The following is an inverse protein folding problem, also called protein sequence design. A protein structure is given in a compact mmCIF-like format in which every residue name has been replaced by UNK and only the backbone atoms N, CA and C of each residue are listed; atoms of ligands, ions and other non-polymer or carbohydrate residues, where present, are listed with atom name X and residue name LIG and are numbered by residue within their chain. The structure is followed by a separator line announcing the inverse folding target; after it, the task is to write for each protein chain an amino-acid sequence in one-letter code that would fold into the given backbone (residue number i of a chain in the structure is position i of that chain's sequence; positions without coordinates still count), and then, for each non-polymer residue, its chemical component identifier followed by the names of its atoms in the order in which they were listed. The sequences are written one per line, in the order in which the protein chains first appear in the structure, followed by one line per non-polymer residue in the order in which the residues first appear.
data_IF_346467005949
#
_entry.id   IF_346467005949
#
_cell.length_a   1.000
_cell.length_b   1.000
_cell.length_c   1.000
_cell.angle_alpha   90.00
_cell.angle_beta   90.00
_cell.angle_gamma   90.00
#
_symmetry.space_group_name_H-M   'P 1'
#
loop_
_entity.id
_entity.type
_entity.pdbx_description
1 polymer ?
#
# COMPACT_ATOMS: atom_id res chain seq x y z
N UNK A 1 -12.83 40.58 -37.42
CA UNK A 1 -13.56 39.70 -37.01
C UNK A 1 -12.80 38.20 -37.03
N UNK A 2 -12.75 37.57 -35.51
CA UNK A 2 -13.02 37.65 -34.26
C UNK A 2 -12.01 37.98 -33.17
N UNK A 3 -12.73 38.15 -32.14
CA UNK A 3 -11.91 38.53 -30.90
C UNK A 3 -12.42 37.59 -30.19
N UNK A 4 -12.03 36.46 -29.41
CA UNK A 4 -12.18 35.59 -28.56
C UNK A 4 -11.81 36.26 -27.09
N UNK A 5 -12.85 36.03 -26.72
CA UNK A 5 -12.56 37.00 -24.92
C UNK A 5 -12.39 36.07 -24.04
N UNK A 6 -11.16 36.63 -23.37
CA UNK A 6 -10.78 36.35 -22.23
C UNK A 6 -11.29 36.83 -20.93
N UNK A 7 -12.37 35.55 -20.03
CA UNK A 7 -12.92 35.83 -19.31
C UNK A 7 -11.73 36.14 -18.17
N UNK A 8 -11.60 37.25 -17.76
CA UNK A 8 -11.01 37.85 -16.88
C UNK A 8 -11.34 37.56 -15.12
N UNK A 9 -11.02 36.47 -14.62
CA UNK A 9 -11.50 36.16 -13.04
C UNK A 9 -11.04 37.47 -12.45
N UNK A 10 -12.04 38.44 -12.08
CA UNK A 10 -12.00 39.77 -11.64
C UNK A 10 -12.83 39.12 -9.77
N UNK A 11 -11.91 38.25 -9.18
CA UNK A 11 -12.16 38.39 -7.79
C UNK A 11 -12.34 39.62 -6.94
N UNK A 12 -12.60 40.18 -5.97
CA UNK A 12 -12.67 41.66 -4.93
C UNK A 12 -10.82 41.82 -5.43
N UNK A 13 -10.93 43.06 -5.25
CA UNK A 13 -9.74 43.82 -5.72
C UNK A 13 -9.16 43.90 -4.48
N UNK A 14 -7.99 43.09 -3.78
CA UNK A 14 -6.79 43.20 -2.62
C UNK A 14 -6.63 41.80 -1.70
N UNK A 15 -7.33 40.71 -2.52
CA UNK A 15 -6.40 39.56 -1.89
C UNK A 15 -5.91 38.27 -2.81
N UNK A 16 -4.80 38.12 -2.62
CA UNK A 16 -4.21 36.63 -3.32
C UNK A 16 -4.97 35.59 -2.80
N UNK A 17 -5.36 35.08 -4.25
CA UNK A 17 -6.20 33.70 -4.09
C UNK A 17 -5.04 32.25 -3.17
N UNK A 18 -5.57 31.64 -2.03
CA UNK A 18 -4.34 30.49 -1.39
C UNK A 18 -3.25 29.53 -2.32
N UNK A 19 -4.21 29.66 -3.83
CA UNK A 19 -3.84 28.21 -4.91
C UNK A 19 -4.75 28.58 -5.87
N UNK A 20 -4.83 28.26 -7.04
CA UNK A 20 -5.06 28.08 -8.53
C UNK A 20 -5.00 26.64 -8.70
N UNK A 21 -6.31 26.27 -9.15
CA UNK A 21 -5.87 24.94 -10.10
C UNK A 21 -6.91 24.94 -11.15
N UNK A 22 -5.71 25.01 -12.28
CA UNK A 22 -6.65 24.92 -13.27
C UNK A 22 -7.78 26.03 -13.70
N UNK A 23 -7.13 26.83 -13.23
CA UNK A 23 -7.99 28.83 -13.39
C UNK A 23 -9.08 28.58 -12.39
N UNK A 24 -9.42 27.77 -11.24
CA UNK A 24 -10.57 28.03 -10.05
C UNK A 24 -9.45 28.13 -9.29
N UNK A 25 -9.78 29.26 -8.85
CA UNK A 25 -9.59 29.76 -7.36
C UNK A 25 -9.62 28.83 -6.34
N UNK A 26 -8.52 28.49 -5.34
CA UNK A 26 -9.38 28.40 -3.92
C UNK A 26 -8.43 29.90 -2.87
N UNK A 27 -9.67 30.21 -2.22
CA UNK A 27 -9.63 31.54 -1.21
C UNK A 27 -8.58 30.80 -0.15
N UNK A 28 -8.62 31.88 0.29
CA UNK A 28 -7.74 31.65 1.73
C UNK A 28 -8.55 31.09 2.89
N UNK A 29 -9.84 31.87 2.90
CA UNK A 29 -10.62 31.85 3.90
C UNK A 29 -10.74 30.38 3.57
N UNK A 30 -10.98 29.29 2.25
CA UNK A 30 -11.68 28.35 2.07
C UNK A 30 -10.24 27.43 3.43
N UNK A 31 -9.12 28.00 3.14
CA UNK A 31 -8.10 27.19 4.36
C UNK A 31 -8.11 27.35 5.65
N UNK A 32 -8.71 28.95 5.63
CA UNK A 32 -9.08 28.73 7.20
C UNK A 32 -9.83 28.76 8.06
N UNK A 33 -10.94 28.23 6.90
CA UNK A 33 -12.36 27.71 7.71
C UNK A 33 -12.38 25.81 7.86
N UNK A 34 -11.50 25.64 6.96
CA UNK A 34 -11.01 24.05 7.22
C UNK A 34 -10.17 23.98 8.29
N UNK A 35 -8.92 25.01 8.52
CA UNK A 35 -8.24 24.53 9.78
C UNK A 35 -9.11 24.95 11.06
N UNK A 36 -10.36 25.84 11.42
CA UNK A 36 -10.93 26.43 11.94
C UNK A 36 -12.06 25.24 12.22
N UNK A 37 -12.56 24.32 11.54
CA UNK A 37 -13.14 23.05 11.63
C UNK A 37 -12.49 22.06 12.14
N UNK A 38 -10.95 21.87 12.01
CA UNK A 38 -10.14 20.49 12.48
C UNK A 38 -10.22 21.32 14.00
N UNK A 39 -9.69 22.44 14.13
CA UNK A 39 -9.21 22.89 15.35
C UNK A 39 -10.78 23.11 16.40
N UNK A 40 -11.62 23.15 15.91
CA UNK A 40 -13.28 22.81 16.52
C UNK A 40 -13.46 21.04 16.93
N UNK A 41 -13.14 20.20 15.88
CA UNK A 41 -13.22 18.60 16.20
C UNK A 41 -11.99 18.24 17.20
N UNK A 42 -10.60 18.89 17.28
CA UNK A 42 -9.80 18.25 18.50
C UNK A 42 -10.52 19.17 19.54
N UNK A 43 -10.66 19.92 19.70
CA UNK A 43 -11.21 20.32 21.08
C UNK A 43 -12.67 20.16 21.73
N UNK A 44 -13.59 19.52 20.74
CA UNK A 44 -14.54 18.75 21.15
C UNK A 44 -14.24 16.82 21.51
N UNK A 45 -12.69 16.38 21.49
CA UNK A 45 -12.41 15.09 21.48
C UNK A 45 -12.18 15.28 23.06
N UNK A 46 -12.50 14.55 23.92
CA UNK A 46 -12.18 14.06 25.39
C UNK A 46 -10.89 13.39 25.38
N UNK A 47 -9.82 13.49 24.53
CA UNK A 47 -8.66 12.77 24.80
C UNK A 47 -7.23 13.33 24.99
N UNK A 48 -6.58 13.30 25.86
CA UNK A 48 -5.01 13.63 25.75
C UNK A 48 -4.54 13.54 24.76
N UNK A 49 -4.21 12.28 24.18
CA UNK A 49 -3.40 12.96 22.52
C UNK A 49 -4.23 13.90 21.40
N UNK A 50 -5.38 14.26 21.74
CA UNK A 50 -5.69 15.22 21.14
C UNK A 50 -5.59 17.00 21.53
N UNK A 51 -5.50 17.02 22.85
CA UNK A 51 -5.30 17.89 23.34
C UNK A 51 -2.92 17.93 23.00
N UNK A 52 -2.27 16.96 22.58
CA UNK A 52 -1.17 17.45 22.11
C UNK A 52 -1.15 17.90 20.46
N UNK A 53 -2.09 16.98 19.94
CA UNK A 53 -2.09 17.20 18.43
C UNK A 53 -2.50 19.04 18.37
N UNK A 54 -3.66 19.23 18.95
CA UNK A 54 -4.19 20.78 19.13
C UNK A 54 -2.83 21.67 19.29
N UNK A 55 -2.18 21.47 20.39
CA UNK A 55 -0.75 21.80 20.70
C UNK A 55 0.15 21.85 18.81
N UNK A 56 0.08 20.94 18.90
CA UNK A 56 1.10 21.36 17.51
C UNK A 56 0.51 21.81 16.41
N UNK A 57 -0.96 21.60 16.09
CA UNK A 57 -1.67 22.83 15.11
C UNK A 57 -1.69 23.69 15.53
N UNK A 58 -1.34 24.37 16.21
CA UNK A 58 -1.88 25.95 16.70
C UNK A 58 -0.54 26.32 16.29
N UNK A 59 -0.59 28.00 15.71
CA UNK A 59 0.78 28.58 15.59
C UNK A 59 1.37 29.10 16.97
N UNK A 60 1.80 30.18 16.73
CA UNK A 60 2.97 30.93 17.65
C UNK A 60 1.70 31.91 18.59
N UNK A 61 1.15 32.34 17.51
CA UNK A 61 0.68 33.63 17.70
C UNK A 61 -1.12 33.14 17.96
N UNK A 62 -2.22 34.15 18.71
CA UNK A 62 -3.35 33.56 19.57
C UNK A 62 -4.28 33.46 18.05
N UNK A 63 -5.01 32.40 17.78
CA UNK A 63 -5.96 32.40 16.56
C UNK A 63 -5.32 32.25 15.53
N UNK A 64 -3.92 31.70 15.19
CA UNK A 64 -2.80 31.34 14.14
C UNK A 64 -3.02 30.06 14.01
N UNK A 65 -2.32 29.43 13.45
CA UNK A 65 -2.12 27.90 12.70
C UNK A 65 -0.49 27.63 12.37
N UNK A 66 -0.30 26.52 12.57
CA UNK A 66 1.40 26.34 12.48
C UNK A 66 1.49 25.99 10.56
N UNK A 67 2.33 26.66 10.19
CA UNK A 67 2.55 26.27 8.74
C UNK A 67 1.91 25.28 8.19
N UNK A 68 2.76 24.28 8.23
CA UNK A 68 2.87 22.89 7.96
C UNK A 68 1.49 22.58 7.66
N UNK A 69 0.59 22.58 8.91
CA UNK A 69 -0.93 22.15 8.98
C UNK A 69 -1.40 23.51 7.81
N UNK A 70 -1.26 24.67 7.74
CA UNK A 70 -2.28 25.79 6.60
C UNK A 70 -1.63 25.16 5.32
N UNK A 71 -0.24 24.16 4.90
CA UNK A 71 0.19 23.69 4.02
C UNK A 71 -0.54 22.69 3.40
N UNK A 72 -0.93 21.82 4.33
CA UNK A 72 -1.85 20.85 4.28
C UNK A 72 -3.48 20.69 3.87
N UNK A 73 -3.68 21.53 4.87
CA UNK A 73 -5.41 21.97 4.91
C UNK A 73 -5.29 22.23 3.18
N UNK A 74 -4.25 23.65 2.41
CA UNK A 74 -4.44 24.10 1.11
C UNK A 74 -4.30 22.90 0.43
N UNK A 75 -3.12 21.74 0.66
CA UNK A 75 -3.29 20.43 -0.23
C UNK A 75 -3.99 19.71 -0.46
N UNK A 76 -5.01 19.30 0.70
CA UNK A 76 -6.07 18.64 0.55
C UNK A 76 -7.12 19.04 -0.15
N UNK A 77 -6.94 20.65 0.13
CA UNK A 77 -8.58 21.42 -1.05
C UNK A 77 -8.09 21.37 -2.59
N UNK A 78 -6.37 21.63 -2.80
CA UNK A 78 -5.99 21.37 -4.44
C UNK A 78 -6.51 20.02 -4.69
N UNK A 79 -6.14 18.82 -3.89
CA UNK A 79 -6.44 17.39 -4.40
C UNK A 79 -7.48 17.09 -4.43
N UNK A 80 -8.98 17.87 -3.63
CA UNK A 80 -10.38 17.78 -3.66
C UNK A 80 -10.74 18.22 -5.13
N UNK A 81 -10.11 19.91 -5.70
CA UNK A 81 -10.78 20.19 -6.51
C UNK A 81 -10.51 19.86 -7.73
N UNK A 82 -8.69 19.07 -7.87
CA UNK A 82 -8.16 18.13 -8.94
C UNK A 82 -9.03 17.08 -9.31
N UNK A 83 -9.50 16.18 -7.84
CA UNK A 83 -10.32 15.07 -8.33
C UNK A 83 -11.47 15.69 -9.17
N UNK A 84 -12.38 16.92 -8.69
CA UNK A 84 -13.83 17.64 -8.99
C UNK A 84 -13.61 17.73 -10.61
N UNK A 85 -12.24 18.24 -11.07
CA UNK A 85 -12.05 18.77 -12.27
C UNK A 85 -11.61 17.52 -13.11
N UNK A 86 -10.82 16.82 -12.91
CA UNK A 86 -11.13 15.65 -13.61
C UNK A 86 -11.95 14.40 -13.32
N UNK A 87 -13.02 14.33 -12.64
CA UNK A 87 -13.96 13.52 -12.45
C UNK A 87 -15.10 14.41 -13.59
N UNK A 88 -15.73 15.99 -13.65
CA UNK A 88 -16.20 16.56 -14.45
C UNK A 88 -15.69 16.41 -16.05
N UNK A 89 -14.48 16.96 -16.14
CA UNK A 89 -13.80 16.06 -17.56
C UNK A 89 -14.39 15.02 -18.48
N UNK A 90 -14.29 13.60 -17.40
CA UNK A 90 -14.39 12.77 -17.77
C UNK A 90 -16.06 11.79 -17.69
N UNK A 91 -17.11 13.51 -17.77
CA UNK A 91 -18.26 12.90 -17.37
C UNK A 91 -18.85 12.19 -16.22
N UNK A 92 -18.12 12.39 -14.81
CA UNK A 92 -18.27 11.21 -14.02
C UNK A 92 -18.25 12.59 -12.43
N UNK A 93 -19.48 13.27 -12.69
CA UNK A 93 -19.34 14.39 -11.19
C UNK A 93 -20.19 13.50 -10.27
N UNK A 94 -19.57 13.96 -9.00
CA UNK A 94 -19.96 13.06 -7.58
C UNK A 94 -21.84 13.42 -7.67
N UNK A 95 -21.97 12.28 -7.37
CA UNK A 95 -23.60 11.96 -7.04
C UNK A 95 -23.59 11.09 -5.73
N UNK A 96 -25.25 11.73 -5.36
CA UNK A 96 -25.17 11.54 -4.29
C UNK A 96 -25.24 10.16 -3.23
N UNK A 97 -25.22 9.04 -4.32
CA UNK A 97 -24.79 7.48 -3.93
C UNK A 97 -23.33 7.66 -3.33
N UNK A 98 -22.81 8.61 -4.03
CA UNK A 98 -20.88 8.53 -3.78
C UNK A 98 -20.69 9.18 -2.29
N UNK A 99 -21.26 10.31 -2.04
CA UNK A 99 -21.29 11.05 -0.98
C UNK A 99 -21.88 9.88 0.29
N UNK A 100 -23.08 9.59 -0.17
CA UNK A 100 -23.90 8.31 0.57
C UNK A 100 -22.88 6.73 1.06
N UNK A 101 -21.93 6.60 0.34
CA UNK A 101 -21.15 5.60 0.54
C UNK A 101 -19.79 6.30 1.36
N UNK A 102 -18.88 7.56 0.82
CA UNK A 102 -18.44 7.74 1.50
C UNK A 102 -18.62 8.74 3.18
N UNK A 103 -20.07 9.21 3.30
CA UNK A 103 -20.26 9.02 4.53
C UNK A 103 -20.68 7.89 5.33
N UNK A 104 -21.04 6.59 5.03
CA UNK A 104 -21.06 5.59 5.63
C UNK A 104 -19.74 4.84 5.66
N UNK A 105 -18.96 4.84 5.30
CA UNK A 105 -17.26 4.36 5.03
C UNK A 105 -16.56 4.95 6.73
N UNK A 106 -16.62 6.75 6.35
CA UNK A 106 -16.35 7.90 7.56
C UNK A 106 -16.92 7.10 8.87
N UNK A 107 -18.69 6.80 8.84
CA UNK A 107 -19.37 6.90 9.89
C UNK A 107 -18.61 5.24 10.54
N UNK A 108 -18.54 4.36 9.99
CA UNK A 108 -17.87 2.75 10.31
C UNK A 108 -16.45 2.86 11.26
N UNK A 109 -15.46 4.01 10.10
CA UNK A 109 -14.31 4.27 10.68
C UNK A 109 -14.04 4.62 12.00
N UNK A 110 -15.25 6.35 11.86
CA UNK A 110 -14.93 6.77 13.19
C UNK A 110 -15.98 5.71 14.67
N UNK A 111 -16.49 5.09 14.28
CA UNK A 111 -16.94 4.20 15.26
C UNK A 111 -16.45 3.32 16.15
N UNK A 112 -15.41 2.67 14.55
CA UNK A 112 -14.13 1.92 15.22
C UNK A 112 -13.47 2.68 16.21
N UNK A 113 -13.63 3.78 15.77
CA UNK A 113 -12.39 4.57 17.00
C UNK A 113 -13.37 5.09 18.16
N UNK A 114 -14.56 4.75 18.20
CA UNK A 114 -15.62 5.21 19.64
C UNK A 114 -15.69 6.69 18.94
N UNK A 115 -15.65 7.30 18.07
CA UNK A 115 -16.05 8.81 17.78
C UNK A 115 -17.56 8.41 17.09
N UNK A 116 -18.13 9.48 17.80
CA UNK A 116 -19.25 9.38 17.28
C UNK A 116 -19.69 10.69 16.46
N UNK A 117 -20.20 10.11 14.72
CA UNK A 117 -20.64 10.99 13.87
C UNK A 117 -20.57 12.77 14.06
N UNK A 118 -21.44 12.93 14.76
CA UNK A 118 -22.26 14.16 15.17
C UNK A 118 -21.30 15.10 16.12
N UNK A 119 -20.35 14.43 16.59
CA UNK A 119 -19.63 14.86 17.51
C UNK A 119 -18.39 15.57 16.43
N UNK A 120 -18.33 15.25 15.13
CA UNK A 120 -17.30 15.79 14.10
C UNK A 120 -18.06 17.48 13.42
N UNK A 121 -17.70 18.41 13.47
CA UNK A 121 -17.89 19.87 12.97
C UNK A 121 -17.97 19.74 11.79
N UNK A 122 -19.27 19.73 11.54
CA UNK A 122 -20.21 19.81 10.19
C UNK A 122 -19.47 20.06 8.50
N UNK A 123 -18.77 21.07 9.16
CA UNK A 123 -17.96 22.23 7.94
C UNK A 123 -16.84 20.80 7.68
N UNK A 124 -16.49 20.45 8.66
CA UNK A 124 -14.91 18.69 8.64
C UNK A 124 -15.80 17.95 7.86
N UNK A 125 -16.73 17.38 8.49
CA UNK A 125 -17.41 16.46 7.87
C UNK A 125 -17.98 16.53 6.52
N UNK A 126 -18.49 17.67 5.87
CA UNK A 126 -18.79 17.83 4.55
C UNK A 126 -17.79 17.49 3.71
N UNK A 127 -16.71 18.40 3.98
CA UNK A 127 -15.59 18.45 2.96
C UNK A 127 -14.84 17.46 3.18
N UNK A 128 -14.97 16.13 4.33
CA UNK A 128 -14.18 14.68 4.01
C UNK A 128 -14.87 14.10 3.34
N UNK A 129 -16.89 14.10 3.61
CA UNK A 129 -17.10 13.28 2.74
C UNK A 129 -17.33 13.43 1.10
N UNK A 130 -17.23 15.00 0.90
CA UNK A 130 -16.88 15.08 -0.29
C UNK A 130 -15.48 14.97 -1.31
N UNK A 131 -14.83 15.44 -0.60
CA UNK A 131 -13.01 14.67 -0.51
C UNK A 131 -12.81 13.13 -0.57
N UNK A 132 -13.55 12.25 0.25
CA UNK A 132 -13.37 10.99 0.01
C UNK A 132 -14.43 10.60 -1.27
N UNK A 133 -15.39 10.81 -0.84
CA UNK A 133 -15.79 10.44 -2.40
C UNK A 133 -15.36 10.52 -4.30
N UNK A 134 -14.81 11.72 -4.04
CA UNK A 134 -14.08 12.16 -5.13
C UNK A 134 -13.04 11.36 -4.95
N UNK A 135 -12.05 11.15 -4.35
CA UNK A 135 -10.95 10.30 -3.93
C UNK A 135 -11.46 8.78 -4.56
N UNK A 136 -12.25 8.19 -3.85
CA UNK A 136 -12.61 6.92 -4.11
C UNK A 136 -13.67 6.70 -5.23
N UNK A 137 -14.06 7.79 -6.14
CA UNK A 137 -14.61 7.28 -7.18
C UNK A 137 -13.73 6.92 -8.49
N UNK A 138 -12.48 8.17 -8.27
CA UNK A 138 -11.23 8.39 -9.17
C UNK A 138 -9.91 7.35 -9.11
N UNK A 139 -10.37 6.16 -7.45
CA UNK A 139 -9.94 5.10 -7.61
C UNK A 139 -10.28 3.86 -8.49
N UNK A 140 -11.48 4.03 -8.29
CA UNK A 140 -12.13 3.34 -8.79
C UNK A 140 -12.24 3.38 -10.65
N UNK A 141 -12.65 4.60 -11.06
CA UNK A 141 -12.09 4.55 -12.32
C UNK A 141 -10.54 4.32 -12.84
N UNK A 142 -10.04 4.57 -11.91
CA UNK A 142 -8.33 4.10 -12.26
C UNK A 142 -8.14 2.23 -12.46
N UNK A 143 -8.71 1.96 -11.51
CA UNK A 143 -8.96 0.75 -11.29
C UNK A 143 -9.48 -0.29 -12.74
N UNK A 144 -10.70 0.37 -13.12
CA UNK A 144 -11.59 -0.14 -13.94
C UNK A 144 -10.72 0.01 -15.82
N UNK A 145 -10.22 1.42 -15.48
CA UNK A 145 -9.26 1.47 -16.50
C UNK A 145 -8.20 0.62 -16.74
N UNK A 146 -7.13 0.17 -15.47
CA UNK A 146 -6.24 -0.48 -15.41
C UNK A 146 -6.76 -2.05 -15.93
N UNK A 147 -7.97 -2.58 -15.64
CA UNK A 147 -8.58 -3.70 -15.76
C UNK A 147 -9.03 -4.08 -16.46
N UNK A 148 -9.55 -2.99 -17.59
CA UNK A 148 -10.16 -3.23 -18.70
C UNK A 148 -8.83 -3.17 -19.85
N UNK A 149 -7.78 -2.55 -19.50
CA UNK A 149 -6.26 -2.56 -20.23
C UNK A 149 -5.77 -3.73 -20.62
N UNK A 150 -5.95 -4.83 -19.41
CA UNK A 150 -5.42 -6.12 -19.40
C UNK A 150 -6.31 -7.28 -19.84
N UNK A 151 -5.99 -8.16 -20.58
CA UNK A 151 -7.23 -9.11 -20.98
C UNK A 151 -6.85 -10.57 -20.30
N UNK A 152 -7.56 -11.44 -20.42
CA UNK A 152 -7.59 -12.44 -19.62
C UNK A 152 -5.98 -12.95 -19.71
N UNK A 153 -6.25 -13.07 -21.11
CA UNK A 153 -4.79 -13.99 -21.89
C UNK A 153 -3.30 -13.39 -21.53
N UNK A 154 -3.33 -11.89 -21.52
CA UNK A 154 -2.10 -10.98 -20.84
C UNK A 154 -2.02 -11.20 -19.32
N UNK A 155 -3.20 -11.27 -18.71
CA UNK A 155 -3.02 -11.61 -17.45
C UNK A 155 -2.53 -13.11 -17.27
N UNK A 156 -2.94 -13.89 -17.86
CA UNK A 156 -2.47 -15.48 -17.79
C UNK A 156 -0.77 -15.38 -17.68
N UNK A 157 -0.07 -14.74 -19.39
CA UNK A 157 0.89 -14.61 -19.75
C UNK A 157 1.63 -13.60 -18.46
N UNK A 158 1.21 -12.65 -18.15
CA UNK A 158 1.97 -11.64 -16.68
C UNK A 158 2.08 -13.40 -15.54
N UNK A 159 1.30 -14.19 -15.20
CA UNK A 159 1.36 -15.00 -13.92
C UNK A 159 2.46 -16.00 -14.68
N UNK A 160 2.10 -16.40 -15.67
CA UNK A 160 3.43 -17.12 -16.27
C UNK A 160 5.02 -16.45 -16.42
N UNK A 161 5.02 -14.88 -16.48
CA UNK A 161 6.08 -14.33 -16.55
C UNK A 161 6.77 -14.11 -14.84
N UNK A 162 6.06 -14.20 -13.98
CA UNK A 162 6.29 -14.57 -12.80
C UNK A 162 6.49 -15.61 -12.44
N UNK A 163 6.28 -16.55 -12.92
CA UNK A 163 6.51 -17.93 -12.48
C UNK A 163 8.00 -18.50 -13.09
N UNK A 164 8.08 -18.03 -14.00
CA UNK A 164 9.48 -18.12 -14.79
C UNK A 164 10.56 -16.80 -14.31
N UNK A 165 10.36 -15.99 -14.00
CA UNK A 165 11.01 -14.83 -13.28
C UNK A 165 11.60 -15.44 -11.73
N UNK A 166 10.42 -15.97 -11.09
CA UNK A 166 11.43 -17.01 -9.74
C UNK A 166 12.07 -18.82 -10.12
N UNK A 167 12.20 -18.89 -11.20
CA UNK A 167 12.58 -19.68 -11.58
C UNK A 167 14.12 -20.33 -11.33
N UNK A 168 15.07 -19.13 -11.07
CA UNK A 168 16.56 -19.57 -10.73
C UNK A 168 16.29 -19.65 -8.91
N UNK A 169 15.15 -19.04 -8.22
CA UNK A 169 15.15 -19.20 -6.80
C UNK A 169 14.39 -20.52 -6.62
N UNK A 170 13.28 -21.43 -7.56
CA UNK A 170 12.91 -22.10 -6.95
C UNK A 170 13.39 -23.24 -6.36
N UNK A 171 13.00 -23.94 -5.18
CA UNK A 171 13.18 -24.67 -4.15
C UNK A 171 13.03 -26.14 -4.56
N UNK A 172 13.94 -27.14 -4.02
CA UNK A 172 14.14 -28.78 -4.41
C UNK A 172 12.53 -28.83 -3.76
N UNK A 173 11.42 -30.11 -4.10
CA UNK A 173 10.37 -30.32 -3.36
C UNK A 173 10.40 -32.02 -3.54
N UNK A 174 10.51 -32.42 -1.90
CA UNK A 174 10.95 -33.80 -1.31
C UNK A 174 9.93 -33.83 -1.19
N UNK A 175 9.67 -35.85 -1.44
CA UNK A 175 8.75 -36.66 -0.91
C UNK A 175 9.02 -37.70 0.10
N UNK A 176 8.71 -37.90 1.38
CA UNK A 176 9.30 -38.98 2.36
C UNK A 176 8.44 -39.73 2.62
N UNK A 177 9.41 -40.97 2.96
CA UNK A 177 8.42 -42.05 3.84
C UNK A 177 9.04 -42.26 5.21
N UNK A 178 8.19 -41.90 6.07
CA UNK A 178 8.21 -42.14 7.51
C UNK A 178 8.37 -43.54 7.95
N UNK A 179 9.28 -44.08 8.74
CA UNK A 179 9.22 -45.44 9.00
C UNK A 179 9.92 -45.75 10.59
N UNK A 180 9.38 -46.84 10.82
CA UNK A 180 9.18 -46.80 12.73
C UNK A 180 10.66 -47.59 13.24
N UNK A 181 10.87 -48.24 12.10
CA UNK A 181 12.45 -49.24 11.88
C UNK A 181 13.73 -48.97 10.67
N UNK A 182 14.70 -48.94 10.68
CA UNK A 182 15.14 -49.37 9.92
C UNK A 182 15.57 -50.35 8.83
N UNK A 183 14.72 -51.65 8.96
CA UNK A 183 14.58 -52.45 8.24
C UNK A 183 13.09 -52.23 7.44
N UNK A 184 12.20 -51.76 7.79
CA UNK A 184 10.96 -51.18 7.35
C UNK A 184 11.35 -50.07 6.05
N UNK A 185 12.55 -49.23 6.75
CA UNK A 185 12.90 -48.10 5.69
C UNK A 185 13.78 -48.42 4.92
N UNK A 186 14.01 -49.44 4.74
CA UNK A 186 15.36 -50.18 4.27
C UNK A 186 13.77 -50.81 2.52
N UNK A 187 13.44 -51.98 3.10
CA UNK A 187 11.72 -52.38 2.57
C UNK A 187 11.10 -51.14 1.74
N UNK A 188 10.73 -50.20 2.01
CA UNK A 188 10.16 -48.75 1.24
C UNK A 188 11.26 -48.93 0.03
N UNK A 189 12.27 -48.32 0.68
CA UNK A 189 13.47 -47.76 -0.40
C UNK A 189 13.91 -48.89 -1.37
N UNK A 190 13.95 -50.24 -1.11
CA UNK A 190 13.81 -51.32 -2.39
C UNK A 190 12.89 -51.23 -3.11
N UNK A 191 11.65 -51.38 -2.34
CA UNK A 191 10.19 -51.06 -3.15
C UNK A 191 10.83 -49.75 -4.57
N UNK A 192 10.71 -48.31 -4.28
CA UNK A 192 10.78 -47.78 -5.11
C UNK A 192 12.08 -48.00 -5.99
N UNK A 193 12.83 -48.44 -5.49
CA UNK A 193 14.67 -48.45 -6.47
C UNK A 193 13.85 -49.91 -7.36
N UNK A 194 13.31 -50.70 -7.17
CA UNK A 194 12.75 -51.31 -7.92
C UNK A 194 11.58 -51.09 -8.91
N UNK A 195 11.25 -49.56 -9.07
CA UNK A 195 10.41 -49.22 -9.44
C UNK A 195 9.31 -49.20 -9.71
N UNK A 196 8.56 -49.11 -8.04
CA UNK A 196 7.54 -48.83 -7.94
C UNK A 196 6.80 -47.13 -7.48
N UNK A 197 6.28 -46.95 -7.62
CA UNK A 197 5.56 -45.64 -7.61
C UNK A 197 5.79 -45.00 -6.09
N UNK A 198 6.88 -44.31 -5.54
CA UNK A 198 7.14 -43.42 -4.47
C UNK A 198 5.29 -43.03 -3.98
N UNK A 199 4.91 -42.78 -4.40
CA UNK A 199 3.87 -42.43 -3.90
C UNK A 199 2.80 -43.03 -2.99
N UNK A 200 2.78 -44.42 -4.36
CA UNK A 200 2.42 -45.71 -4.19
C UNK A 200 2.50 -46.61 -2.74
N UNK A 201 4.12 -45.99 -2.68
CA UNK A 201 4.36 -46.82 -1.49
C UNK A 201 4.49 -46.10 -0.05
N UNK A 202 4.80 -44.87 -0.41
CA UNK A 202 4.43 -43.87 1.06
C UNK A 202 2.77 -44.15 1.24
N UNK A 203 1.40 -44.13 0.59
CA UNK A 203 0.78 -44.55 0.93
C UNK A 203 0.14 -45.87 1.88
N UNK A 204 1.07 -46.87 1.27
CA UNK A 204 0.62 -47.93 1.42
C UNK A 204 1.90 -48.10 2.98
N UNK A 205 2.75 -47.47 3.67
CA UNK A 205 3.88 -48.48 4.52
C UNK A 205 4.29 -46.58 5.56
N UNK A 206 4.37 -45.65 4.76
CA UNK A 206 4.68 -44.42 5.95
C UNK A 206 3.88 -44.46 6.66
N UNK A 207 4.10 -44.25 7.92
CA UNK A 207 4.29 -43.64 9.21
C UNK A 207 3.67 -42.69 9.49
N UNK A 208 3.56 -41.60 8.37
CA UNK A 208 3.33 -39.96 8.21
C UNK A 208 1.94 -40.34 7.60
N UNK A 209 0.78 -40.36 8.35
CA UNK A 209 -0.32 -39.43 7.55
C UNK A 209 -0.87 -38.55 7.01
N UNK A 210 -0.05 -37.06 7.27
CA UNK A 210 -0.07 -36.42 6.53
C UNK A 210 0.74 -36.17 5.04
N UNK A 211 1.83 -36.32 5.04
CA UNK A 211 2.73 -36.46 3.85
C UNK A 211 2.00 -38.17 3.15
N UNK A 212 1.44 -38.86 3.40
CA UNK A 212 0.79 -40.34 2.86
C UNK A 212 -0.13 -40.00 2.11
N UNK A 213 -0.98 -39.01 2.79
CA UNK A 213 -2.00 -38.48 2.13
C UNK A 213 -2.33 -37.59 0.94
N UNK A 214 -0.99 -37.51 0.43
CA UNK A 214 -0.64 -36.97 -0.78
C UNK A 214 0.87 -37.01 -1.12
N UNK A 215 0.52 -38.17 -1.24
CA UNK A 215 2.28 -39.00 -2.16
C UNK A 215 3.15 -38.86 -1.72
N UNK A 216 3.11 -38.62 -0.26
CA UNK A 216 4.85 -38.48 0.61
C UNK A 216 5.13 -36.91 0.75
N UNK A 217 4.45 -35.85 -0.43
CA UNK A 217 5.28 -34.10 -0.44
C UNK A 217 5.55 -34.05 0.82
N UNK A 218 6.36 -33.40 1.12
CA UNK A 218 7.10 -32.65 2.39
C UNK A 218 7.19 -31.43 2.25
N UNK A 219 6.66 -30.75 1.25
CA UNK A 219 7.05 -29.29 0.86
C UNK A 219 8.14 -29.46 -0.03
N UNK A 220 8.80 -28.21 -0.26
CA UNK A 220 10.11 -27.97 -0.64
C UNK A 220 10.63 -26.69 -0.03
N UNK A 221 12.28 -27.25 -0.10
CA UNK A 221 13.45 -26.56 0.51
C UNK A 221 14.63 -25.80 -0.24
N UNK A 222 15.47 -25.02 0.02
CA UNK A 222 16.59 -24.85 -1.10
C UNK A 222 17.00 -25.65 -0.79
N UNK A 223 18.94 -26.79 -1.42
CA UNK A 223 19.33 -27.42 -1.17
C UNK A 223 20.35 -27.70 0.46
N UNK A 224 20.58 -26.92 0.47
CA UNK A 224 21.48 -26.40 2.37
C UNK A 224 20.10 -26.81 2.92
N UNK A 225 19.18 -26.12 3.03
CA UNK A 225 18.15 -26.58 4.09
C UNK A 225 17.11 -27.64 4.02
N UNK A 226 17.62 -28.43 2.84
CA UNK A 226 17.16 -29.71 2.93
C UNK A 226 18.14 -30.67 3.62
N UNK A 227 19.46 -30.33 3.31
CA UNK A 227 20.87 -30.95 4.02
C UNK A 227 20.07 -31.14 5.54
N UNK A 228 19.92 -29.57 6.00
CA UNK A 228 20.04 -29.61 7.79
C UNK A 228 18.84 -30.11 7.94
N UNK A 229 17.67 -30.09 6.69
CA UNK A 229 16.52 -30.76 8.07
C UNK A 229 16.39 -32.06 7.98
N UNK A 230 16.96 -32.20 7.36
CA UNK A 230 17.28 -34.34 6.15
C UNK A 230 18.58 -34.85 6.59
N UNK A 231 19.34 -34.18 6.43
CA UNK A 231 20.70 -35.07 6.13
C UNK A 231 20.98 -35.03 4.64
N UNK A 232 22.16 -36.08 4.13
CA UNK A 232 22.36 -36.43 2.80
C UNK A 232 23.13 -34.79 2.00
N UNK A 233 23.07 -34.90 0.69
CA UNK A 233 23.80 -33.44 -0.31
C UNK A 233 22.85 -33.70 -1.27
N UNK A 234 22.07 -32.82 -1.17
CA UNK A 234 21.20 -32.52 -2.61
C UNK A 234 21.46 -30.77 -3.43
N UNK A 235 22.68 -30.84 -3.15
CA UNK A 235 23.32 -29.80 -4.04
C UNK A 235 22.91 -29.81 -5.59
N UNK A 236 23.25 -31.20 -5.61
CA UNK A 236 23.12 -31.55 -7.49
C UNK A 236 22.10 -32.94 -7.57
N UNK A 237 21.00 -32.51 -6.75
CA UNK A 237 20.18 -33.55 -6.71
C UNK A 237 19.04 -33.65 -7.94
N UNK A 238 18.45 -34.95 -8.63
CA UNK A 238 17.92 -34.90 -9.58
C UNK A 238 16.65 -35.49 -9.08
N UNK A 239 15.76 -34.89 -10.26
CA UNK A 239 14.13 -35.76 -9.76
C UNK A 239 14.45 -37.10 -9.85
N UNK A 240 13.77 -37.83 -9.15
CA UNK A 240 13.92 -39.22 -8.88
C UNK A 240 14.83 -39.96 -7.86
N UNK A 241 16.33 -38.70 -8.05
CA UNK A 241 17.11 -39.07 -6.57
C UNK A 241 16.54 -39.46 -5.21
N UNK A 242 17.13 -40.87 -4.83
CA UNK A 242 16.71 -41.42 -3.19
C UNK A 242 17.80 -40.83 -2.69
N UNK A 243 17.44 -40.46 -1.26
CA UNK A 243 18.36 -40.70 -0.13
C UNK A 243 18.04 -41.01 1.08
N UNK A 244 18.92 -41.40 2.46
CA UNK A 244 18.91 -42.17 3.17
C UNK A 244 18.31 -43.56 2.99
N UNK A 245 18.06 -44.66 4.22
CA UNK A 245 17.10 -43.72 5.25
C UNK A 245 17.70 -43.56 6.12
N UNK A 246 17.69 -41.82 6.79
CA UNK A 246 18.17 -40.79 7.58
C UNK A 246 17.72 -41.15 9.10
N UNK A 247 18.11 -41.54 10.06
CA UNK A 247 17.58 -41.87 11.21
C UNK A 247 17.12 -40.32 11.58
N UNK A 248 15.85 -40.14 12.08
CA UNK A 248 15.55 -38.33 13.18
C UNK A 248 14.87 -38.87 13.98
N UNK A 249 15.41 -38.55 15.19
CA UNK A 249 14.54 -38.62 16.48
C UNK A 249 13.42 -40.21 16.48
N UNK A 250 14.29 -40.82 16.30
CA UNK A 250 13.48 -42.06 16.60
C UNK A 250 12.52 -42.57 15.47
N UNK A 251 12.90 -41.84 14.66
CA UNK A 251 12.19 -42.61 13.37
C UNK A 251 13.01 -42.45 12.07
N UNK A 252 13.08 -43.46 11.11
CA UNK A 252 13.71 -43.40 9.44
C UNK A 252 12.89 -43.01 8.79
N UNK A 253 13.65 -41.88 7.68
CA UNK A 253 12.97 -40.83 6.89
C UNK A 253 13.81 -41.69 5.59
N UNK A 254 12.97 -41.62 4.45
CA UNK A 254 13.83 -42.20 2.88
C UNK A 254 13.36 -41.09 2.36
N UNK A 255 13.63 -40.62 1.68
CA UNK A 255 13.45 -39.21 0.82
C UNK A 255 13.57 -39.67 -0.83
N UNK A 256 12.49 -39.21 -1.63
CA UNK A 256 12.92 -38.91 -3.16
C UNK A 256 13.02 -37.12 -3.29
N UNK A 257 13.60 -36.70 -4.70
CA UNK A 257 13.23 -35.54 -5.07
C UNK A 257 12.36 -35.34 -5.78
N UNK A 258 11.34 -34.88 -5.68
CA UNK A 258 9.78 -34.64 -6.67
C UNK A 258 10.14 -33.47 -7.41
N UNK A 259 10.96 -32.62 -7.18
CA UNK A 259 11.12 -31.88 -8.29
C UNK A 259 12.35 -30.83 -7.66
N UNK A 260 13.27 -30.23 -9.13
CA UNK A 260 14.42 -29.76 -8.92
C UNK A 260 13.98 -28.23 -9.33
N UNK A 261 12.57 -27.65 -9.71
CA UNK A 261 12.24 -26.73 -10.66
C UNK A 261 11.08 -25.88 -9.15
N UNK A 262 10.95 -26.96 -7.99
CA UNK A 262 10.20 -25.80 -7.04
C UNK A 262 8.47 -26.08 -7.30
N UNK A 263 7.73 -26.15 -6.82
CA UNK A 263 6.16 -25.97 -7.02
C UNK A 263 5.59 -25.52 -8.35
N UNK A 264 4.88 -26.53 -8.81
CA UNK A 264 4.04 -26.60 -10.07
C UNK A 264 3.71 -24.88 -10.02
N UNK A 265 3.51 -24.22 -11.35
CA UNK A 265 2.39 -23.47 -11.97
C UNK A 265 1.27 -23.20 -10.68
N UNK A 266 0.37 -24.28 -10.91
CA UNK A 266 -0.67 -24.24 -10.47
C UNK A 266 -0.59 -24.39 -8.87
N UNK A 267 0.36 -24.63 -8.20
CA UNK A 267 0.47 -25.03 -6.90
C UNK A 267 0.64 -23.71 -6.03
N UNK A 268 1.22 -22.41 -7.50
CA UNK A 268 1.83 -20.87 -7.10
C UNK A 268 0.58 -20.62 -7.33
N UNK A 269 0.09 -20.56 -8.42
CA UNK A 269 -1.13 -19.56 -8.99
C UNK A 269 -1.88 -18.81 -8.17
N UNK A 270 -2.45 -19.07 -6.80
CA UNK A 270 -2.64 -18.37 -5.63
C UNK A 270 -1.97 -16.92 -5.13
N UNK A 271 -0.75 -17.41 -5.22
CA UNK A 271 0.40 -16.22 -4.89
C UNK A 271 0.49 -15.68 -6.03
N UNK A 272 0.83 -15.74 -7.11
CA UNK A 272 0.99 -15.36 -8.36
C UNK A 272 0.09 -14.42 -8.98
N UNK A 273 -1.33 -14.76 -8.61
CA UNK A 273 -2.67 -14.06 -8.74
C UNK A 273 -2.42 -12.52 -8.05
N UNK A 274 -2.13 -13.30 -6.57
CA UNK A 274 -2.00 -12.13 -5.88
C UNK A 274 -0.81 -10.85 -5.64
N UNK A 275 0.25 -11.43 -6.58
CA UNK A 275 0.84 -10.43 -6.84
C UNK A 275 0.64 -9.64 -8.34
N UNK A 276 0.38 -10.36 -9.09
CA UNK A 276 -0.11 -9.95 -10.29
C UNK A 276 -1.62 -8.29 -9.92
N UNK A 277 -2.11 -9.30 -9.24
CA UNK A 277 -3.33 -8.12 -8.54
C UNK A 277 -2.42 -6.57 -7.47
N UNK A 278 -1.45 -6.96 -7.43
CA UNK A 278 -0.99 -5.77 -6.58
C UNK A 278 0.09 -5.30 -7.00
N UNK A 279 0.21 -5.46 -8.47
CA UNK A 279 1.16 -4.54 -9.77
C UNK A 279 0.13 -3.54 -10.29
N UNK A 280 -1.36 -4.51 -10.82
CA UNK A 280 -2.22 -3.76 -10.93
C UNK A 280 -2.61 -2.33 -9.85
N UNK A 281 -2.64 -2.67 -8.62
CA UNK A 281 -2.69 -1.83 -7.43
C UNK A 281 -1.56 -1.10 -7.68
N UNK A 282 -0.35 -1.19 -8.12
CA UNK A 282 0.33 -0.34 -8.13
C UNK A 282 0.35 0.64 -9.06
N UNK A 283 -0.23 -0.04 -10.75
CA UNK A 283 -0.40 0.95 -11.55
C UNK A 283 -1.65 1.85 -11.55
N UNK A 284 -2.67 1.67 -10.65
CA UNK A 284 -3.88 2.17 -10.24
C UNK A 284 -3.03 3.41 -9.36
N UNK A 285 -2.47 2.98 -8.48
CA UNK A 285 -2.04 4.42 -8.03
C UNK A 285 -0.98 5.22 -8.47
N UNK A 286 -0.34 4.66 -9.55
CA UNK A 286 1.14 5.70 -10.76
C UNK A 286 -0.21 6.66 -11.32
N UNK A 287 -1.38 5.37 -11.81
CA UNK A 287 -2.20 6.60 -12.66
C UNK A 287 -3.14 7.51 -11.55
N UNK A 288 -3.52 7.34 -10.74
CA UNK A 288 -3.47 8.76 -9.26
C UNK A 288 -2.91 9.60 -9.47
N UNK A 289 -1.52 9.40 -8.87
CA UNK A 289 -0.64 10.44 -8.52
C UNK A 289 -0.43 10.77 -10.37
N UNK A 290 -0.86 10.17 -11.24
CA UNK A 290 -0.33 11.42 -12.43
C UNK A 290 -1.43 12.73 -12.77
N UNK A 291 -2.49 12.06 -12.12
CA UNK A 291 -4.08 13.46 -12.53
C UNK A 291 -3.23 13.96 -11.42
N UNK A 292 -3.09 14.14 -10.39
CA UNK A 292 -2.46 15.37 -9.58
C UNK A 292 -1.28 16.62 -10.27
N UNK A 293 -0.15 14.84 -10.61
CA UNK A 293 0.97 16.07 -11.25
C UNK A 293 1.08 16.83 -12.36
N UNK A 294 0.22 16.38 -13.38
CA UNK A 294 -0.32 16.64 -14.43
C UNK A 294 -1.19 18.19 -14.37
N UNK A 295 -1.97 18.35 -13.13
CA UNK A 295 -2.62 19.49 -12.94
C UNK A 295 -1.79 20.46 -12.45
N UNK A 296 -2.61 21.87 -13.66
CA UNK A 296 -1.85 23.03 -13.31
C UNK A 296 -2.22 23.66 -12.30
N UNK A 297 -1.22 23.92 -11.49
CA UNK A 297 -1.39 24.35 -9.89
C UNK A 297 -0.26 25.21 -9.43
N UNK A 298 -1.16 26.40 -8.99
CA UNK A 298 -0.04 28.07 -8.78
C UNK A 298 -0.39 27.87 -7.06
N UNK A 299 0.99 28.21 -6.21
CA UNK A 299 0.18 28.10 -4.87
C UNK A 299 1.01 29.95 -4.23
N UNK A 300 -0.31 29.96 -3.78
CA UNK A 300 0.65 31.38 -2.63
C UNK A 300 1.48 31.13 -2.08
N UNK A 301 2.89 31.83 -2.04
CA UNK A 301 4.28 31.69 -1.34
C UNK A 301 3.72 31.85 0.09
N UNK A 302 3.07 31.76 0.45
CA UNK A 302 2.79 31.83 2.32
C UNK A 302 2.51 30.91 2.61
N UNK A 303 1.93 29.97 1.83
CA UNK A 303 1.37 28.86 2.04
C UNK A 303 3.05 27.56 1.69
N UNK A 304 3.57 27.79 0.59
CA UNK A 304 4.64 27.43 -0.02
C UNK A 304 4.61 27.12 -1.04
N UNK A 305 5.57 26.13 -1.70
CA UNK A 305 6.05 25.68 -3.36
C UNK A 305 5.38 24.55 -3.12
N UNK A 306 4.45 24.30 -4.58
CA UNK A 306 4.25 23.17 -5.16
C UNK A 306 4.98 22.20 -5.36
N UNK A 307 4.96 21.65 -5.13
CA UNK A 307 6.57 20.15 -6.63
C UNK A 307 5.33 19.43 -7.21
N UNK A 308 5.67 19.69 -8.65
CA UNK A 308 4.90 18.75 -9.48
C UNK A 308 5.36 17.79 -10.18
N UNK A 309 6.87 17.94 -9.12
CA UNK A 309 6.77 15.81 -9.42
C UNK A 309 6.13 15.01 -8.47
N UNK A 310 5.86 15.76 -7.25
CA UNK A 310 5.50 14.71 -6.13
C UNK A 310 3.81 15.02 -5.93
N UNK A 311 3.60 16.14 -6.40
CA UNK A 311 2.04 16.53 -6.06
C UNK A 311 1.67 17.26 -4.81
N UNK A 312 2.64 17.24 -4.26
CA UNK A 312 2.83 17.99 -2.83
C UNK A 312 3.25 19.73 -2.60
N UNK A 313 2.52 20.07 -1.43
CA UNK A 313 3.55 21.67 -1.03
C UNK A 313 4.77 21.08 -0.18
N UNK A 314 5.82 21.88 -0.22
CA UNK A 314 6.86 22.23 0.67
C UNK A 314 6.26 23.53 1.11
N UNK A 315 6.15 23.20 2.95
CA UNK A 315 6.00 24.14 3.56
C UNK A 315 6.70 25.31 3.83
N UNK A 316 6.64 26.43 3.73
CA UNK A 316 7.56 27.63 4.27
C UNK A 316 8.22 27.54 5.42
N UNK A 317 9.50 27.51 5.52
CA UNK A 317 10.46 27.16 6.70
C UNK A 317 10.40 28.46 7.21
N UNK A 318 10.08 28.99 8.81
CA UNK A 318 10.56 30.21 9.07
C UNK A 318 11.71 30.27 9.59
N UNK A 319 13.01 30.83 9.62
CA UNK A 319 13.70 31.17 10.52
C UNK A 319 13.70 31.13 11.59
N UNK A 320 14.12 30.40 12.31
CA UNK A 320 14.84 30.31 13.66
C UNK A 320 14.99 31.76 14.28
N UNK A 321 14.54 32.13 15.43
CA UNK A 321 15.03 33.75 15.44
C UNK A 321 16.55 33.29 15.74
N UNK A 322 17.69 34.20 15.62
CA UNK A 322 18.79 33.90 16.33
C UNK A 322 18.73 34.15 17.69
N UNK A 323 19.20 33.47 18.46
CA UNK A 323 19.16 34.05 20.46
C UNK A 323 19.80 35.15 20.17
N UNK A 324 19.36 36.53 20.56
CA UNK A 324 20.41 37.16 20.60
C UNK A 324 21.08 37.11 21.53
N UNK A 325 22.19 37.14 21.41
CA UNK A 325 23.55 36.88 22.91
C UNK A 325 24.01 38.92 22.56
N UNK A 326 23.13 38.88 24.19
CA UNK A 326 22.88 40.02 24.46
C UNK A 326 24.35 40.62 24.43
N UNK A 327 24.59 41.65 23.55
CA UNK A 327 26.18 41.77 23.84
C UNK A 327 26.29 43.51 24.68
N UNK A 328 27.16 43.06 25.84
CA UNK A 328 27.13 43.77 26.88
C UNK A 328 28.06 44.61 26.37
N UNK A 329 28.39 45.94 25.92
CA UNK A 329 28.96 46.90 25.62
C UNK A 329 29.83 47.31 27.24
N UNK A 330 31.24 47.31 27.38
CA UNK A 330 31.88 47.57 28.11
C UNK A 330 32.08 49.06 28.64
N UNK A 331 31.44 49.20 29.57
CA UNK A 331 31.28 51.11 29.85
C UNK A 331 33.37 51.78 30.34
N UNK A 332 33.74 51.96 29.45
CA UNK A 332 34.65 52.97 29.73
C UNK A 332 34.99 53.50 31.08
N UNK A 333 36.08 53.53 31.92
CA UNK A 333 36.18 54.47 33.14
C UNK A 333 36.67 55.50 32.58
N UNK A 334 36.58 56.72 33.10
CA UNK A 334 37.44 58.26 32.81
C UNK A 334 36.87 58.78 34.18
#
# INVERSE_FOLDING_TARGET
ATVMASCSGQGPVGLTPAATVGGVVIEQSAVQDLLDAQRRYYESLDDPAAAERLTAFLGQSDGTFALPEASKSLESLINAEIARQYLADHKRPLTKADLDAARSEIESQLSSQQIALDSVDKALLDFTVESSAAANVLREMMAKQVAAAVDDAEREAQIQALFEELAPQRPLCLNIIVSESEADAQAARARVEGGEDFAAVAAEVSADPNTAAVGGYAGCAQPEQATQAFGGDYTNAKVGDLSGPFNQNDVWVTIEIGSTTGPTLDQMRPELERQVTALDDQKVTTRLAEVVMKADVTVDPRFGIWDPETGTITPPVVPTPATSTTSTLPVGAS
#
